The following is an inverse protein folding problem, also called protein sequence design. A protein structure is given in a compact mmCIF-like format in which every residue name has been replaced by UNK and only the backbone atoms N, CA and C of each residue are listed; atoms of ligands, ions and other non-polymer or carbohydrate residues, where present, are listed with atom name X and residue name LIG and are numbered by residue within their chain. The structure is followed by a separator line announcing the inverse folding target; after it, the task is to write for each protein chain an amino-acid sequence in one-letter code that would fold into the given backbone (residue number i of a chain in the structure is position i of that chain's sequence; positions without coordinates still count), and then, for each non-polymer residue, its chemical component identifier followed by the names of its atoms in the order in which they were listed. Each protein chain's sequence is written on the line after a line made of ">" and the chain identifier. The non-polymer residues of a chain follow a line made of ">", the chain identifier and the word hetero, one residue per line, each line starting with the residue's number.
data_IF_950367549160
#
_entry.id   IF_950367549160
#
_cell.length_a   1.000
_cell.length_b   1.000
_cell.length_c   1.000
_cell.angle_alpha   90.00
_cell.angle_beta   90.00
_cell.angle_gamma   90.00
#
_symmetry.space_group_name_H-M   'P 1'
#
loop_
_entity.id
_entity.type
_entity.pdbx_description
1 polymer ?
#
# COMPACT_ATOMS: atom_id res chain seq x y z
N UNK A 1 25.21 24.20 -22.66
CA UNK A 1 24.24 23.66 -22.94
C UNK A 1 23.98 22.85 -24.09
N UNK A 2 24.01 21.75 -24.13
CA UNK A 2 24.71 20.44 -25.44
C UNK A 2 22.90 20.38 -26.49
N UNK A 3 22.67 20.51 -27.19
CA UNK A 3 21.05 20.28 -27.59
C UNK A 3 21.37 18.72 -28.09
N UNK A 4 20.28 18.01 -27.35
CA UNK A 4 20.30 16.29 -27.79
C UNK A 4 20.09 16.30 -29.62
N UNK A 5 20.81 15.62 -30.04
CA UNK A 5 20.82 15.32 -31.63
C UNK A 5 20.89 13.74 -31.93
N UNK A 6 20.28 13.29 -32.84
CA UNK A 6 19.73 11.61 -32.98
C UNK A 6 20.29 12.48 -34.53
N UNK A 7 21.26 10.82 -34.18
CA UNK A 7 22.08 11.19 -35.75
C UNK A 7 21.57 9.85 -36.24
N UNK A 8 21.38 9.70 -37.83
CA UNK A 8 20.91 8.13 -38.87
C UNK A 8 21.79 8.29 -39.43
N UNK A 9 22.34 7.20 -39.40
CA UNK A 9 22.91 6.44 -40.49
C UNK A 9 22.42 5.63 -41.53
N UNK A 10 22.96 4.88 -42.75
CA UNK A 10 22.37 3.90 -43.62
C UNK A 10 22.92 2.64 -43.00
N UNK A 11 21.85 1.99 -43.23
CA UNK A 11 22.74 0.20 -42.88
C UNK A 11 23.42 -0.33 -43.66
N UNK A 12 22.81 -0.05 -45.05
CA UNK A 12 23.87 -0.50 -46.28
C UNK A 12 24.79 -0.07 -46.69
N UNK A 13 24.69 1.25 -46.43
CA UNK A 13 26.42 2.27 -46.43
C UNK A 13 27.30 1.53 -45.40
N UNK A 14 26.90 1.37 -44.11
CA UNK A 14 27.52 0.61 -43.08
C UNK A 14 27.92 -0.68 -43.33
N UNK A 15 27.30 -1.92 -43.90
CA UNK A 15 27.15 -3.34 -44.13
C UNK A 15 28.15 -3.32 -44.92
N UNK A 16 28.52 -2.44 -46.41
CA UNK A 16 28.87 -2.28 -47.40
C UNK A 16 30.34 -1.96 -47.22
N UNK A 17 30.99 -1.38 -45.88
CA UNK A 17 31.87 -0.30 -45.56
C UNK A 17 32.94 -1.22 -45.53
N UNK A 18 34.18 -0.96 -46.29
CA UNK A 18 35.27 -1.93 -46.32
C UNK A 18 36.63 -1.06 -44.96
N UNK A 19 37.30 -1.48 -44.40
CA UNK A 19 38.25 -0.82 -43.63
C UNK A 19 39.22 -0.72 -44.71
N UNK A 20 39.76 0.49 -44.82
CA UNK A 20 40.72 1.29 -45.72
C UNK A 20 42.57 0.79 -45.19
N UNK A 21 42.71 1.06 -43.96
CA UNK A 21 43.51 0.12 -43.19
C UNK A 21 43.64 -0.80 -42.63
N UNK A 22 44.84 -1.60 -41.73
CA UNK A 22 45.02 -2.15 -41.01
C UNK A 22 44.58 -2.60 -39.39
N UNK A 23 43.86 -1.36 -38.82
CA UNK A 23 43.40 -0.85 -38.20
C UNK A 23 41.64 -1.45 -37.63
N UNK A 24 40.97 -1.45 -38.68
CA UNK A 24 39.35 -2.41 -38.97
C UNK A 24 38.46 -1.26 -38.69
N UNK A 25 38.67 0.08 -39.22
CA UNK A 25 37.98 1.26 -38.50
C UNK A 25 37.94 1.92 -39.69
N UNK A 26 36.07 2.00 -39.70
CA UNK A 26 35.35 3.01 -40.71
C UNK A 26 34.63 3.92 -40.25
N UNK A 27 35.38 5.66 -40.12
CA UNK A 27 34.50 6.62 -40.36
C UNK A 27 33.34 6.53 -41.33
N UNK A 28 32.05 7.06 -40.92
CA UNK A 28 30.70 7.07 -41.30
C UNK A 28 30.16 8.45 -40.90
N UNK A 29 29.91 9.13 -41.51
CA UNK A 29 29.64 10.29 -41.28
C UNK A 29 27.53 10.19 -41.51
N UNK A 30 27.08 10.77 -40.55
CA UNK A 30 25.40 10.54 -40.35
C UNK A 30 25.03 11.22 -41.86
N UNK A 31 23.51 10.23 -42.26
CA UNK A 31 23.29 10.63 -43.35
C UNK A 31 22.01 11.73 -43.13
N UNK A 32 21.28 11.54 -41.80
CA UNK A 32 20.47 13.09 -41.27
C UNK A 32 20.66 13.10 -39.86
N UNK A 33 20.80 14.45 -39.28
CA UNK A 33 20.67 14.64 -38.10
C UNK A 33 19.00 15.32 -37.79
N UNK A 34 18.53 14.82 -36.47
CA UNK A 34 17.31 15.62 -36.01
C UNK A 34 17.88 16.37 -34.68
N UNK A 35 17.23 17.37 -34.40
CA UNK A 35 17.59 18.62 -33.40
C UNK A 35 16.18 18.37 -32.27
N UNK A 36 16.28 17.45 -31.04
CA UNK A 36 15.44 17.09 -30.57
C UNK A 36 15.35 18.40 -29.54
N UNK A 37 16.23 19.03 -29.24
CA UNK A 37 15.69 20.00 -28.21
C UNK A 37 16.79 20.55 -27.70
N UNK A 38 16.80 21.78 -26.58
CA UNK A 38 17.94 22.08 -25.60
C UNK A 38 17.90 21.24 -24.22
N UNK A 39 18.14 20.72 -23.70
CA UNK A 39 18.72 20.06 -21.93
C UNK A 39 17.55 19.22 -22.82
N UNK A 40 17.80 18.40 -23.06
CA UNK A 40 16.96 17.23 -23.65
C UNK A 40 17.77 15.93 -23.38
N UNK A 41 17.63 14.38 -23.05
CA UNK A 41 18.51 13.95 -22.25
C UNK A 41 18.33 12.74 -23.15
N UNK A 42 17.66 11.89 -24.18
CA UNK A 42 17.08 10.95 -24.46
C UNK A 42 17.94 9.63 -23.62
N UNK A 43 16.81 8.98 -23.39
CA UNK A 43 16.79 7.64 -22.90
C UNK A 43 16.80 6.12 -23.57
N UNK A 44 15.66 6.63 -23.84
CA UNK A 44 14.94 5.27 -24.84
C UNK A 44 14.04 5.73 -25.79
N UNK A 45 13.91 4.59 -26.79
CA UNK A 45 13.44 5.22 -28.38
C UNK A 45 12.42 4.12 -28.85
N UNK A 46 11.59 4.39 -29.09
CA UNK A 46 10.86 3.34 -29.73
C UNK A 46 9.60 3.44 -30.89
N UNK A 47 10.09 2.39 -31.88
CA UNK A 47 9.52 2.88 -33.06
C UNK A 47 7.69 2.28 -33.18
N UNK A 48 7.06 2.77 -33.65
CA UNK A 48 5.64 2.39 -33.85
C UNK A 48 5.24 2.96 -34.89
N UNK A 49 4.28 2.15 -35.74
CA UNK A 49 3.61 2.46 -36.96
C UNK A 49 1.73 2.84 -36.77
N UNK A 50 1.80 3.69 -37.01
CA UNK A 50 0.37 4.73 -36.75
C UNK A 50 -0.24 4.97 -38.05
N UNK A 51 -1.38 4.16 -38.57
CA UNK A 51 -2.38 4.20 -39.62
C UNK A 51 -1.12 3.99 -40.56
N UNK A 52 -0.34 2.74 -40.80
CA UNK A 52 0.95 2.68 -41.95
C UNK A 52 2.30 3.84 -41.50
N UNK A 53 2.04 4.46 -41.04
CA UNK A 53 3.61 5.62 -41.01
C UNK A 53 4.14 4.82 -39.96
N UNK A 54 5.90 5.15 -40.09
CA UNK A 54 6.14 4.97 -38.51
C UNK A 54 6.44 6.75 -37.86
N UNK A 55 5.95 6.49 -37.12
CA UNK A 55 6.83 7.41 -35.52
C UNK A 55 7.19 6.64 -34.56
N UNK A 56 8.49 7.57 -33.76
CA UNK A 56 9.23 7.18 -33.05
C UNK A 56 8.93 7.89 -31.56
N UNK A 57 8.77 7.42 -30.35
CA UNK A 57 8.38 7.81 -29.16
C UNK A 57 9.81 7.67 -28.60
N UNK A 58 10.15 8.66 -27.87
CA UNK A 58 11.30 8.95 -26.90
C UNK A 58 11.40 9.21 -25.61
N UNK A 59 11.53 8.52 -24.75
CA UNK A 59 11.92 8.93 -23.24
C UNK A 59 13.23 9.82 -22.83
N UNK A 60 12.77 11.06 -22.08
CA UNK A 60 14.02 11.88 -21.95
C UNK A 60 14.36 11.01 -20.29
N UNK A 61 15.45 11.89 -19.81
CA UNK A 61 16.10 11.42 -18.86
C UNK A 61 15.43 12.54 -17.49
N UNK A 62 14.80 13.68 -17.93
CA UNK A 62 14.00 14.71 -17.38
C UNK A 62 12.59 14.11 -16.69
N UNK A 63 12.19 13.12 -17.37
CA UNK A 63 10.25 12.55 -17.49
C UNK A 63 9.89 13.20 -18.38
N UNK A 64 10.47 13.29 -19.49
CA UNK A 64 9.43 14.25 -21.11
C UNK A 64 9.27 12.79 -22.03
N UNK A 65 8.31 13.06 -22.59
CA UNK A 65 8.30 12.25 -24.00
C UNK A 65 7.89 12.96 -24.85
N UNK A 66 9.45 12.10 -25.89
CA UNK A 66 8.88 13.30 -27.55
C UNK A 66 8.29 11.96 -27.87
N UNK A 67 7.46 13.23 -29.23
CA UNK A 67 6.89 12.03 -30.51
C UNK A 67 7.99 12.83 -31.71
N UNK A 68 8.65 11.78 -32.11
CA UNK A 68 9.76 12.20 -33.38
C UNK A 68 9.28 11.59 -34.77
N UNK A 69 9.87 12.41 -35.91
CA UNK A 69 9.79 11.69 -36.87
C UNK A 69 10.81 11.61 -37.35
N UNK A 70 11.88 10.43 -37.78
CA UNK A 70 12.76 9.88 -38.38
C UNK A 70 12.71 9.48 -39.53
N UNK A 71 11.54 9.94 -40.10
CA UNK A 71 11.09 9.50 -41.95
C UNK A 71 12.55 10.31 -42.81
N UNK A 72 12.40 11.72 -42.30
CA UNK A 72 13.47 12.58 -43.19
C UNK A 72 13.01 12.98 -44.28
N UNK A 73 11.73 12.76 -44.70
CA UNK A 73 11.15 12.81 -45.98
C UNK A 73 10.76 14.44 -46.15
N UNK A 74 10.32 15.06 -47.75
CA UNK A 74 10.23 16.54 -47.74
C UNK A 74 8.96 17.34 -46.29
N UNK A 75 8.39 15.89 -45.39
CA UNK A 75 7.13 16.74 -44.58
C UNK A 75 7.56 16.06 -43.65
N UNK A 76 8.93 16.07 -42.94
CA UNK A 76 9.50 15.78 -41.61
C UNK A 76 8.82 16.87 -40.40
N UNK A 77 8.33 16.39 -39.51
CA UNK A 77 7.58 17.30 -38.63
C UNK A 77 9.17 17.30 -37.50
N UNK A 78 8.85 18.82 -37.15
CA UNK A 78 9.50 19.04 -35.65
C UNK A 78 9.47 18.15 -34.50
N UNK A 79 10.04 17.63 -34.00
CA UNK A 79 9.85 16.91 -32.48
C UNK A 79 9.04 17.62 -31.49
N UNK A 80 7.90 17.10 -31.03
CA UNK A 80 6.59 17.51 -30.41
C UNK A 80 6.90 16.64 -29.04
N UNK A 81 6.82 17.47 -27.73
CA UNK A 81 7.13 17.16 -26.31
C UNK A 81 5.34 16.26 -26.22
N UNK A 82 4.96 15.55 -25.86
CA UNK A 82 3.61 15.58 -25.69
C UNK A 82 3.59 15.52 -24.21
N UNK A 83 4.21 14.89 -23.34
CA UNK A 83 3.95 15.11 -21.73
C UNK A 83 4.75 15.20 -20.99
N UNK A 84 5.02 16.02 -19.57
CA UNK A 84 6.33 15.60 -19.01
C UNK A 84 5.90 15.09 -17.61
N UNK A 85 6.83 14.68 -17.09
CA UNK A 85 6.09 14.05 -15.78
C UNK A 85 7.69 14.22 -14.96
N UNK A 86 7.40 13.79 -13.67
CA UNK A 86 8.65 13.78 -12.67
C UNK A 86 9.54 12.89 -13.08
N UNK A 87 11.09 13.60 -13.09
CA UNK A 87 12.26 12.58 -13.26
C UNK A 87 12.72 11.69 -11.96
N UNK A 88 12.73 10.42 -11.66
CA UNK A 88 12.52 9.66 -11.15
C UNK A 88 11.55 9.15 -9.78
N UNK A 89 11.79 8.56 -8.46
CA UNK A 89 10.91 8.47 -7.73
C UNK A 89 9.76 9.84 -7.58
N UNK A 90 8.46 9.53 -7.09
CA UNK A 90 7.89 10.89 -6.48
C UNK A 90 8.07 10.93 -5.36
N UNK A 91 8.67 11.49 -4.05
CA UNK A 91 8.67 11.77 -2.76
C UNK A 91 7.74 12.05 -2.00
N UNK A 92 6.92 12.59 -1.92
CA UNK A 92 5.53 13.18 -1.37
C UNK A 92 4.50 13.27 -2.60
N UNK A 93 3.23 13.49 -2.36
CA UNK A 93 2.11 13.63 -2.94
C UNK A 93 1.11 13.99 -1.83
N UNK A 94 0.20 15.32 -2.11
CA UNK A 94 -0.87 15.29 -1.24
C UNK A 94 -2.43 16.04 -2.18
N UNK A 95 -3.56 15.57 -1.37
CA UNK A 95 -4.42 16.01 -2.16
C UNK A 95 -5.32 17.05 -1.41
N UNK A 96 -5.84 18.13 -2.31
CA UNK A 96 -6.34 19.21 -1.82
C UNK A 96 -7.49 19.04 -1.09
N UNK A 97 -7.69 19.72 0.48
CA UNK A 97 -9.23 19.53 1.06
C UNK A 97 -9.98 20.00 1.08
N UNK A 98 -10.13 21.14 -0.51
CA UNK A 98 -10.91 21.75 -0.91
C UNK A 98 -11.51 21.39 -2.34
N UNK A 99 -10.28 21.37 -3.07
CA UNK A 99 -10.49 21.47 -4.38
C UNK A 99 -9.96 19.95 -4.81
N UNK A 100 -10.25 19.72 -6.39
CA UNK A 100 -10.05 18.56 -7.17
C UNK A 100 -8.20 18.83 -7.16
N UNK A 101 -7.49 19.45 -6.80
CA UNK A 101 -5.91 19.38 -7.27
C UNK A 101 -5.62 18.38 -6.31
N UNK A 102 -4.31 17.65 -7.04
CA UNK A 102 -3.04 16.88 -6.68
C UNK A 102 -1.98 17.73 -6.35
N UNK A 103 -0.97 17.55 -5.66
CA UNK A 103 -0.04 18.15 -5.66
C UNK A 103 1.50 17.14 -5.13
N UNK A 104 2.47 17.25 -6.09
CA UNK A 104 3.55 16.11 -6.05
C UNK A 104 4.82 16.75 -6.40
N UNK A 105 5.97 15.70 -5.82
CA UNK A 105 7.16 16.46 -5.37
C UNK A 105 8.15 15.39 -5.82
N UNK A 106 9.51 15.55 -6.25
CA UNK A 106 10.12 14.56 -6.29
C UNK A 106 11.53 15.42 -6.25
N UNK A 107 12.77 14.64 -6.09
CA UNK A 107 14.18 14.98 -6.72
C UNK A 107 14.52 15.64 -7.91
N UNK A 108 13.69 15.58 -8.54
CA UNK A 108 13.83 16.65 -9.60
C UNK A 108 13.70 17.93 -9.78
N UNK A 109 13.75 18.55 -8.43
CA UNK A 109 13.28 19.82 -8.30
C UNK A 109 12.06 20.47 -8.52
N UNK A 110 11.22 20.01 -8.85
CA UNK A 110 9.86 20.36 -9.11
C UNK A 110 8.73 19.76 -8.49
N UNK A 111 8.04 20.88 -7.84
CA UNK A 111 6.80 20.82 -7.22
C UNK A 111 5.54 20.38 -8.54
N UNK A 112 4.83 19.90 -8.78
CA UNK A 112 4.09 19.97 -9.89
C UNK A 112 2.28 19.64 -9.26
N UNK A 113 1.44 20.50 -9.80
CA UNK A 113 -0.08 20.14 -9.56
C UNK A 113 -0.50 19.71 -10.43
N UNK A 114 -1.52 19.08 -9.84
CA UNK A 114 -2.14 18.35 -11.50
C UNK A 114 -4.25 18.27 -10.64
N UNK A 115 -4.46 18.53 -11.89
CA UNK A 115 -6.18 18.41 -11.88
C UNK A 115 -6.25 17.24 -12.20
N UNK A 116 -6.92 16.06 -11.32
CA UNK A 116 -7.31 14.90 -11.42
C UNK A 116 -8.99 14.28 -12.56
N UNK A 117 -9.83 15.32 -12.16
CA UNK A 117 -11.15 15.55 -13.11
C UNK A 117 -10.62 15.90 -14.16
N UNK A 118 -9.82 16.80 -14.80
CA UNK A 118 -9.25 16.99 -16.25
C UNK A 118 -8.29 15.58 -17.11
N UNK A 119 -7.33 14.99 -15.84
CA UNK A 119 -6.66 14.46 -16.35
C UNK A 119 -5.36 14.91 -16.80
N UNK A 120 -4.88 16.17 -16.16
CA UNK A 120 -3.84 17.28 -16.67
C UNK A 120 -2.89 18.14 -15.82
N UNK A 121 -1.79 17.83 -16.51
CA UNK A 121 -0.92 18.83 -15.11
C UNK A 121 -1.35 20.59 -15.80
N UNK A 122 -1.69 21.07 -14.35
CA UNK A 122 -2.42 22.11 -14.44
C UNK A 122 -0.81 23.31 -14.06
N UNK A 123 -0.05 23.31 -12.96
CA UNK A 123 1.12 24.36 -13.06
C UNK A 123 2.27 23.39 -12.37
N UNK A 124 3.63 23.91 -12.79
CA UNK A 124 4.95 23.69 -12.24
C UNK A 124 5.83 24.55 -11.67
N UNK A 125 6.06 24.32 -10.78
CA UNK A 125 7.73 25.45 -9.83
C UNK A 125 8.44 24.32 -9.45
N UNK A 126 9.85 24.76 -10.70
CA UNK A 126 11.40 24.09 -9.76
C UNK A 126 11.87 25.08 -9.16
N UNK A 127 12.62 24.26 -8.03
CA UNK A 127 13.58 24.80 -7.15
C UNK A 127 14.83 24.28 -7.82
N UNK A 128 15.57 24.87 -6.65
CA UNK A 128 17.50 24.69 -7.00
C UNK A 128 17.36 23.38 -6.17
N UNK A 129 16.52 22.64 -4.96
CA UNK A 129 17.10 21.60 -4.47
C UNK A 129 15.71 21.09 -5.01
N UNK A 130 15.59 19.35 -4.47
CA UNK A 130 14.79 18.05 -4.53
C UNK A 130 13.82 18.33 -3.47
N UNK A 131 12.30 18.07 -3.43
CA UNK A 131 11.79 18.09 -2.86
C UNK A 131 11.45 16.93 -2.19
N UNK A 132 11.20 16.44 -0.99
CA UNK A 132 10.82 15.47 0.18
C UNK A 132 9.84 15.14 0.92
N UNK A 133 9.49 16.17 1.27
CA UNK A 133 7.90 16.31 1.70
C UNK A 133 6.73 17.15 1.25
N UNK A 134 5.53 16.67 1.39
CA UNK A 134 4.47 17.59 0.99
C UNK A 134 2.97 17.16 1.57
N UNK A 135 2.97 18.50 2.53
CA UNK A 135 1.54 18.75 2.54
C UNK A 135 0.62 19.50 2.54
N UNK A 136 -0.91 19.67 1.74
CA UNK A 136 -1.68 20.88 1.73
C UNK A 136 -2.35 21.50 2.89
N UNK A 137 -2.04 22.75 2.94
CA UNK A 137 -2.74 23.05 4.37
C UNK A 137 -4.56 22.79 4.93
N UNK A 138 -4.55 22.54 5.61
CA UNK A 138 -6.60 22.35 6.05
C UNK A 138 -7.15 23.93 6.03
N UNK A 139 -8.48 23.20 5.48
CA UNK A 139 -9.73 24.46 5.23
C UNK A 139 -9.38 25.48 6.52
N UNK A 140 -8.78 25.11 7.50
CA UNK A 140 -9.09 26.07 8.52
C UNK A 140 -8.00 26.98 8.40
N UNK A 141 -6.85 26.40 8.23
CA UNK A 141 -5.61 27.64 7.77
C UNK A 141 -5.97 28.34 6.47
N UNK A 142 -6.31 27.59 5.15
CA UNK A 142 -6.70 28.46 4.14
C UNK A 142 -8.00 28.22 3.18
N UNK A 143 -9.31 28.60 3.51
CA UNK A 143 -10.24 28.81 3.41
C UNK A 143 -10.78 28.58 1.57
N UNK A 144 -9.29 28.88 1.18
CA UNK A 144 -9.35 29.08 -0.19
C UNK A 144 -8.34 27.90 -0.94
N UNK A 145 -7.82 26.97 -0.39
CA UNK A 145 -7.22 25.73 -0.87
C UNK A 145 -5.79 25.97 -1.29
N UNK A 146 -5.70 27.21 -1.40
CA UNK A 146 -4.54 27.24 -2.13
C UNK A 146 -3.28 27.26 -2.03
N UNK A 147 -2.77 26.90 -0.13
CA UNK A 147 -1.74 26.44 0.46
C UNK A 147 -1.13 25.65 0.50
N UNK A 148 0.01 25.06 0.55
CA UNK A 148 1.22 23.72 0.17
C UNK A 148 2.32 24.24 1.29
N UNK A 149 2.81 23.01 1.97
CA UNK A 149 3.80 23.28 2.65
C UNK A 149 4.72 22.03 1.98
N UNK A 150 6.04 22.77 1.33
CA UNK A 150 6.70 21.65 0.88
C UNK A 150 8.21 21.71 1.36
N UNK A 151 8.72 20.60 2.33
CA UNK A 151 10.01 20.27 2.61
C UNK A 151 10.94 19.69 1.57
N UNK A 152 12.49 20.31 1.78
CA UNK A 152 13.28 20.02 0.82
C UNK A 152 14.85 19.41 1.32
N UNK A 153 15.14 18.74 0.28
CA UNK A 153 16.64 17.87 0.96
C UNK A 153 17.59 19.08 1.88
N UNK A 154 17.89 20.27 1.77
CA UNK A 154 18.30 20.75 2.18
C UNK A 154 18.26 21.57 3.59
N UNK A 155 16.79 20.78 3.90
CA UNK A 155 16.28 21.59 5.34
C UNK A 155 15.16 22.63 4.92
N UNK A 156 14.94 23.04 4.16
CA UNK A 156 14.29 24.14 4.09
C UNK A 156 12.82 23.86 3.80
N UNK A 157 11.90 24.44 4.45
CA UNK A 157 10.75 24.40 3.95
C UNK A 157 10.24 25.67 3.50
N UNK A 158 9.25 25.47 2.30
CA UNK A 158 8.99 26.32 1.55
C UNK A 158 7.17 26.31 1.71
N UNK A 159 6.54 27.35 1.75
CA UNK A 159 5.19 27.56 1.73
C UNK A 159 4.95 28.12 0.67
N UNK A 160 4.35 27.53 0.01
CA UNK A 160 3.44 27.91 -1.51
C UNK A 160 2.09 28.12 -1.66
N UNK A 161 1.61 29.19 -2.53
CA UNK A 161 0.06 29.30 -3.09
C UNK A 161 0.07 29.15 -4.28
N UNK A 162 -1.02 28.41 -4.26
CA UNK A 162 -1.27 27.90 -6.13
C UNK A 162 -2.92 28.49 -5.96
N UNK A 163 -2.97 29.29 -7.52
CA UNK A 163 -3.91 30.28 -6.97
C UNK A 163 -4.56 30.61 -8.86
N UNK A 164 -5.67 30.54 -9.03
CA UNK A 164 -6.39 31.20 -10.76
C UNK A 164 -6.27 32.42 -10.13
N UNK A 165 -5.92 33.81 -11.43
CA UNK A 165 -5.54 34.56 -11.29
C UNK A 165 -7.17 35.22 -11.67
N UNK A 166 -8.27 34.60 -11.93
CA UNK A 166 -9.68 34.40 -12.57
C UNK A 166 -10.62 33.72 -11.51
N UNK A 167 -10.01 33.15 -10.57
CA UNK A 167 -10.77 32.68 -8.72
C UNK A 167 -10.71 30.88 -9.24
N UNK A 168 -10.41 30.19 -8.04
CA UNK A 168 -10.08 28.51 -8.17
C UNK A 168 -11.39 28.44 -8.60
N UNK A 169 -11.77 27.05 -9.37
CA UNK A 169 -13.16 27.19 -9.77
C UNK A 169 -13.28 25.91 -8.28
N UNK A 170 -14.21 26.54 -7.92
CA UNK A 170 -15.53 25.34 -6.55
C UNK A 170 -16.68 25.75 -7.46
N UNK A 171 -16.65 23.94 -8.31
CA UNK A 171 -17.66 23.01 -9.18
C UNK A 171 -17.36 22.47 -10.46
N UNK A 172 -17.74 21.63 -10.72
CA UNK A 172 -17.08 20.78 -11.98
C UNK A 172 -17.81 21.45 -13.22
N UNK A 173 -17.14 21.24 -14.12
CA UNK A 173 -17.56 21.82 -15.91
C UNK A 173 -17.50 22.66 -16.22
N UNK A 174 -16.14 23.49 -15.99
CA UNK A 174 -15.52 25.12 -16.32
C UNK A 174 -14.06 24.21 -17.19
N UNK A 175 -13.88 24.39 -18.18
CA UNK A 175 -12.53 24.06 -19.00
C UNK A 175 -11.36 24.64 -19.16
N UNK A 176 -10.95 25.07 -18.27
CA UNK A 176 -9.96 26.37 -18.52
C UNK A 176 -9.35 26.57 -17.28
N UNK A 177 -8.72 25.12 -16.77
CA UNK A 177 -7.31 25.14 -15.51
C UNK A 177 -5.99 25.35 -16.66
N UNK A 178 -5.49 26.30 -17.40
CA UNK A 178 -4.73 26.21 -17.99
C UNK A 178 -3.79 27.68 -17.38
N UNK A 179 -4.97 28.29 -16.01
CA UNK A 179 -4.34 29.14 -15.76
C UNK A 179 -3.91 29.33 -13.97
N UNK A 180 -3.62 28.46 -13.21
CA UNK A 180 -3.42 28.05 -11.72
C UNK A 180 -1.60 28.56 -11.94
N UNK A 181 -1.92 29.83 -11.37
CA UNK A 181 -0.03 30.53 -10.86
C UNK A 181 0.54 29.89 -9.87
N UNK A 182 1.60 29.53 -9.73
CA UNK A 182 2.21 28.82 -8.16
C UNK A 182 3.64 30.08 -7.52
N UNK A 183 2.93 30.51 -6.93
CA UNK A 183 3.69 31.61 -5.74
C UNK A 183 4.43 31.12 -4.47
N UNK A 184 5.93 31.52 -4.47
CA UNK A 184 6.22 31.19 -2.77
C UNK A 184 5.86 32.33 -1.58
N UNK A 185 5.29 31.87 -1.01
CA UNK A 185 5.00 32.66 -0.27
C UNK A 185 5.67 33.55 0.84
N UNK A 186 6.50 31.88 1.58
CA UNK A 186 7.15 32.04 2.46
C UNK A 186 8.28 30.50 2.45
N UNK A 187 9.62 31.16 2.43
CA UNK A 187 10.91 29.85 2.81
C UNK A 187 11.79 30.24 4.10
N UNK A 188 11.55 29.38 4.98
CA UNK A 188 12.54 29.14 6.40
C UNK A 188 13.04 27.66 6.32
N UNK A 189 14.42 27.90 7.03
CA UNK A 189 15.43 26.68 7.42
C UNK A 189 15.32 26.56 8.91
N UNK A 190 14.37 25.30 9.23
CA UNK A 190 14.21 24.81 10.23
C UNK A 190 15.60 23.77 10.73
N UNK A 191 15.42 23.52 9.58
CA UNK A 191 16.37 21.80 9.78
C UNK A 191 18.02 21.90 9.26
N UNK A 192 18.87 21.19 9.59
CA UNK A 192 20.54 21.69 9.06
C UNK A 192 20.48 20.61 7.87
N UNK A 193 19.20 19.44 8.03
CA UNK A 193 19.34 18.06 6.81
C UNK A 193 17.77 17.69 6.35
N UNK A 194 17.97 17.15 5.34
CA UNK A 194 16.24 16.93 4.56
C UNK A 194 15.12 16.96 5.07
N UNK A 195 14.27 17.79 5.13
CA UNK A 195 12.82 17.59 5.81
C UNK A 195 12.05 16.38 5.24
N UNK A 196 12.08 15.80 6.58
CA UNK A 196 11.32 14.30 5.77
C UNK A 196 9.11 14.14 6.11
N UNK A 197 9.00 15.03 6.96
CA UNK A 197 7.53 15.13 7.59
C UNK A 197 7.35 16.68 7.30
N UNK A 198 5.41 16.71 7.35
CA UNK A 198 5.06 17.67 7.41
C UNK A 198 3.76 17.32 7.86
N UNK A 199 3.30 18.27 8.96
CA UNK A 199 2.04 17.95 9.85
C UNK A 199 1.31 19.31 10.16
N UNK A 200 -0.07 19.47 9.67
CA UNK A 200 -0.47 20.62 10.43
C UNK A 200 -1.72 19.82 11.33
N UNK A 201 -1.38 20.51 12.43
CA UNK A 201 -2.44 20.29 13.58
C UNK A 201 -3.68 20.86 13.41
N UNK A 202 -5.19 19.96 14.14
CA UNK A 202 -6.44 19.83 13.63
C UNK A 202 -7.19 21.33 13.73
N UNK A 203 -7.11 22.29 14.53
CA UNK A 203 -7.16 23.07 14.31
C UNK A 203 -6.42 24.04 13.27
N UNK A 204 -5.40 23.84 12.84
CA UNK A 204 -4.40 24.59 11.96
C UNK A 204 -3.41 25.44 12.82
N UNK A 205 -3.62 25.37 13.84
CA UNK A 205 -2.71 27.06 14.99
C UNK A 205 -1.24 26.67 14.60
N UNK A 206 -0.68 25.18 14.53
CA UNK A 206 0.09 24.52 14.37
C UNK A 206 1.08 23.90 13.67
N UNK A 207 2.47 24.32 12.53
CA UNK A 207 2.75 23.34 11.50
C UNK A 207 3.85 22.85 12.21
N UNK A 208 3.74 21.10 12.40
CA UNK A 208 5.35 20.68 12.56
C UNK A 208 5.67 20.07 11.40
N UNK A 209 6.94 20.13 11.63
CA UNK A 209 8.24 20.01 10.80
C UNK A 209 9.67 18.77 11.31
N UNK A 210 9.58 17.97 10.36
CA UNK A 210 10.50 16.67 10.88
C UNK A 210 11.36 16.36 9.98
N UNK A 211 12.95 15.62 10.81
CA UNK A 211 14.03 15.79 9.64
C UNK A 211 14.69 14.71 10.28
N UNK A 212 15.72 14.16 9.53
CA UNK A 212 16.90 13.83 9.85
C UNK A 212 17.56 13.97 10.50
N UNK A 213 17.54 15.08 10.62
CA UNK A 213 18.89 15.46 11.74
C UNK A 213 18.19 15.34 13.34
N UNK A 214 17.49 14.61 13.59
CA UNK A 214 16.76 14.32 14.79
C UNK A 214 16.00 15.62 15.49
N UNK A 215 15.59 16.10 14.77
CA UNK A 215 14.70 17.25 14.90
C UNK A 215 13.27 17.79 14.89
N UNK A 216 12.51 17.86 15.82
CA UNK A 216 10.78 18.12 15.17
C UNK A 216 10.82 19.82 15.41
N UNK A 217 10.16 20.50 14.36
CA UNK A 217 10.02 22.09 14.86
C UNK A 217 8.88 22.58 14.38
N UNK A 218 8.35 23.21 15.49
CA UNK A 218 7.39 24.38 15.80
C UNK A 218 6.64 24.93 14.74
N UNK A 219 5.77 25.52 14.08
CA UNK A 219 5.61 26.66 14.03
C UNK A 219 4.44 27.31 14.05
N UNK A 220 3.46 28.51 14.31
CA UNK A 220 2.64 29.19 14.25
C UNK A 220 2.32 29.48 13.21
N UNK A 221 0.62 29.42 12.76
CA UNK A 221 -0.32 29.55 11.72
C UNK A 221 -0.71 30.07 11.68
N UNK A 222 -0.44 31.91 11.60
CA UNK A 222 -1.24 32.84 11.14
C UNK A 222 -0.88 33.53 9.63
N UNK A 223 -1.01 34.44 9.07
CA UNK A 223 -0.87 35.37 8.20
C UNK A 223 1.07 34.77 7.64
N UNK A 224 1.70 34.29 8.25
CA UNK A 224 2.98 34.24 8.04
C UNK A 224 3.41 33.05 9.33
N UNK A 225 4.55 32.05 9.05
CA UNK A 225 4.81 30.81 9.53
C UNK A 225 5.87 31.02 10.52
N UNK A 226 5.57 31.64 11.63
CA UNK A 226 6.57 32.01 13.10
C UNK A 226 6.64 30.60 13.58
N UNK A 227 8.35 30.62 14.02
CA UNK A 227 8.93 29.57 14.56
C UNK A 227 8.23 29.86 16.03
N UNK A 228 7.76 28.30 16.77
CA UNK A 228 7.34 28.41 18.34
C UNK A 228 8.26 28.06 18.97
N UNK A 229 9.31 26.89 18.29
CA UNK A 229 10.66 26.00 19.04
C UNK A 229 10.68 24.69 18.34
N UNK A 230 11.58 23.75 18.75
CA UNK A 230 12.24 22.87 18.46
C UNK A 230 12.26 21.47 19.45
N UNK A 231 12.15 20.65 19.47
CA UNK A 231 12.34 19.23 20.54
C UNK A 231 13.63 18.42 19.60
N UNK A 232 14.47 18.07 20.54
CA UNK A 232 15.28 16.42 20.00
C UNK A 232 14.63 15.48 20.38
N UNK A 233 14.42 14.24 19.30
CA UNK A 233 14.22 13.24 19.20
C UNK A 233 15.34 11.92 19.29
N UNK A 234 14.73 10.90 19.50
CA UNK A 234 16.01 9.76 19.77
C UNK A 234 16.66 8.92 18.44
N UNK A 235 15.77 9.79 17.51
CA UNK A 235 16.40 9.39 15.94
C UNK A 235 15.91 9.58 14.94
N UNK A 236 16.03 9.60 13.56
CA UNK A 236 16.03 10.35 12.63
C UNK A 236 14.30 10.28 12.43
N UNK A 237 13.45 11.44 12.55
CA UNK A 237 12.40 11.68 11.93
C UNK A 237 11.98 10.82 11.26
N UNK A 238 10.51 9.97 10.76
CA UNK A 238 10.42 9.00 9.48
C UNK A 238 9.01 9.86 9.11
N UNK A 239 8.00 9.99 10.13
CA UNK A 239 6.68 10.41 10.10
C UNK A 239 6.09 11.28 11.13
N UNK A 240 5.29 12.17 10.58
CA UNK A 240 4.70 12.85 12.00
C UNK A 240 3.31 12.55 11.49
N UNK A 241 2.44 12.71 12.58
CA UNK A 241 0.80 12.67 12.46
C UNK A 241 0.32 13.43 13.61
N UNK A 242 -0.06 14.58 13.28
CA UNK A 242 -1.37 14.93 14.80
C UNK A 242 -2.72 14.51 14.44
N UNK A 243 -3.10 14.20 16.34
CA UNK A 243 -4.43 13.37 16.78
C UNK A 243 -5.26 14.25 16.03
N UNK A 244 -5.88 12.93 15.76
CA UNK A 244 -7.31 13.40 15.44
C UNK A 244 -8.58 13.79 16.29
N UNK A 245 -9.81 14.58 15.24
CA UNK A 245 -10.82 15.12 15.98
C UNK A 245 -11.41 14.02 17.21
N UNK A 246 -11.22 12.97 17.21
CA UNK A 246 -11.99 11.85 18.54
C UNK A 246 -10.59 12.52 19.64
N UNK A 247 -9.70 12.47 19.57
CA UNK A 247 -9.05 12.80 20.46
C UNK A 247 -8.98 14.28 21.32
N UNK A 248 -8.75 14.08 22.40
CA UNK A 248 -9.42 15.40 23.70
C UNK A 248 -8.40 16.46 23.29
N UNK A 249 -7.27 15.56 23.36
CA UNK A 249 -6.12 16.48 23.22
C UNK A 249 -5.56 16.41 22.12
N UNK A 250 -4.93 17.34 21.79
CA UNK A 250 -3.99 17.66 20.49
C UNK A 250 -2.37 17.18 20.56
N UNK A 251 -2.44 16.18 20.34
CA UNK A 251 -0.92 15.16 20.32
C UNK A 251 -0.29 15.29 18.73
N UNK A 252 0.74 15.19 18.77
CA UNK A 252 1.69 14.57 17.85
C UNK A 252 2.72 13.15 18.03
N UNK A 253 2.24 12.22 17.64
CA UNK A 253 2.92 11.13 17.42
C UNK A 253 3.95 11.27 16.27
N UNK A 254 5.75 10.80 16.86
CA UNK A 254 6.67 11.14 16.06
C UNK A 254 6.99 10.01 15.55
N UNK A 255 7.30 9.12 14.68
CA UNK A 255 7.89 8.47 14.56
C UNK A 255 9.01 8.14 13.76
N UNK A 256 9.97 7.52 14.90
CA UNK A 256 11.54 8.00 13.88
C UNK A 256 11.94 5.98 13.23
N UNK A 257 13.04 6.56 12.67
CA UNK A 257 13.52 5.18 11.61
C UNK A 257 14.24 4.16 12.57
N UNK A 258 14.45 4.45 13.80
CA UNK A 258 14.82 3.85 15.00
C UNK A 258 14.13 2.92 16.11
N UNK A 259 13.06 2.46 15.53
CA UNK A 259 11.97 2.19 16.77
C UNK A 259 11.18 2.37 17.39
N UNK A 260 11.67 4.28 17.77
CA UNK A 260 11.01 4.93 18.58
C UNK A 260 9.86 5.77 17.88
N UNK A 261 8.57 5.65 18.66
CA UNK A 261 7.77 6.55 18.68
C UNK A 261 6.77 7.24 20.33
N UNK A 262 7.36 8.68 19.58
CA UNK A 262 6.78 9.78 20.45
C UNK A 262 5.58 10.55 20.25
N UNK A 263 5.13 11.29 21.64
CA UNK A 263 3.80 11.74 21.70
C UNK A 263 4.05 13.21 22.66
N UNK A 264 3.93 14.21 21.84
CA UNK A 264 4.12 15.37 22.28
C UNK A 264 2.53 15.91 22.27
N UNK A 265 2.15 16.84 23.25
CA UNK A 265 2.09 18.14 22.87
C UNK A 265 1.38 19.16 21.83
N UNK A 266 0.75 19.92 21.32
CA UNK A 266 1.29 21.10 21.16
C UNK A 266 1.66 21.68 21.47
N UNK A 267 2.89 22.55 21.19
CA UNK A 267 3.01 23.63 22.29
C UNK A 267 2.40 25.27 21.91
N UNK A 268 1.36 25.05 23.27
CA UNK A 268 1.39 26.73 22.76
C UNK A 268 2.00 28.28 23.05
N UNK A 269 2.22 28.81 22.00
CA UNK A 269 2.67 29.86 22.02
C UNK A 269 2.78 30.81 22.95
N UNK A 270 2.48 31.18 23.77
CA UNK A 270 1.84 32.41 25.09
C UNK A 270 2.96 31.59 26.17
N UNK A 271 3.10 30.42 26.09
CA UNK A 271 3.74 29.62 27.62
C UNK A 271 5.49 29.49 27.71
N UNK A 272 5.92 30.14 26.22
CA UNK A 272 7.59 29.99 25.95
C UNK A 272 8.37 30.91 25.90
N UNK A 273 9.35 31.08 26.41
CA UNK A 273 10.59 31.98 26.40
C UNK A 273 11.44 31.92 25.55
N UNK A 274 11.02 32.67 24.79
CA UNK A 274 11.77 32.77 23.27
C UNK A 274 13.31 33.51 22.98
N UNK A 275 13.81 34.30 24.26
CA UNK A 275 14.78 35.41 24.53
C UNK A 275 15.98 34.89 24.37
N UNK A 276 16.41 33.36 24.89
CA UNK A 276 17.32 33.15 24.92
C UNK A 276 17.48 31.61 24.04
N UNK A 277 16.86 30.86 23.68
CA UNK A 277 16.78 29.48 22.98
C UNK A 277 15.40 29.35 22.69
N UNK A 278 15.11 28.41 20.98
CA UNK A 278 13.81 27.89 20.28
C UNK A 278 13.84 26.54 21.11
N UNK A 279 14.88 25.93 21.94
CA UNK A 279 14.61 24.94 22.33
C UNK A 279 13.18 24.29 23.30
N UNK A 280 12.64 23.65 22.70
CA UNK A 280 11.29 23.33 24.17
C UNK A 280 11.95 22.33 25.06
N UNK A 281 12.31 22.58 26.38
CA UNK A 281 12.67 21.93 27.30
C UNK A 281 11.78 21.17 28.31
N UNK A 282 10.43 21.61 28.64
CA UNK A 282 9.40 21.77 28.99
C UNK A 282 8.19 20.60 28.68
N UNK A 283 7.85 20.04 27.02
CA UNK A 283 7.24 19.65 26.66
C UNK A 283 6.92 18.07 27.02
N UNK A 284 5.54 18.12 27.88
CA UNK A 284 5.68 16.65 28.42
C UNK A 284 5.65 15.52 27.64
N UNK A 285 6.48 14.85 27.24
CA UNK A 285 6.72 13.43 25.95
C UNK A 285 6.70 12.39 26.69
N UNK A 286 5.97 11.49 25.62
CA UNK A 286 5.80 9.96 26.14
C UNK A 286 6.38 9.42 25.43
N UNK A 287 7.41 8.87 25.75
CA UNK A 287 8.35 7.65 24.73
C UNK A 287 7.87 6.24 24.77
N UNK A 288 7.71 5.67 23.54
CA UNK A 288 7.61 4.11 22.85
C UNK A 288 9.00 3.52 22.57
N UNK A 289 9.30 2.76 22.63
CA UNK A 289 10.55 1.97 22.21
C UNK A 289 10.14 0.81 21.72
N UNK A 290 9.93 0.30 20.88
CA UNK A 290 9.85 -1.58 20.05
C UNK A 290 10.88 -2.15 19.43
N UNK A 291 10.95 -3.18 20.34
CA UNK A 291 11.81 -4.15 19.90
C UNK A 291 11.91 -5.22 18.86
N UNK A 292 12.55 -5.66 18.16
CA UNK A 292 12.19 -7.22 17.56
C UNK A 292 11.67 -8.10 18.86
N UNK A 293 10.93 -8.66 18.54
CA UNK A 293 10.45 -10.25 19.50
C UNK A 293 10.03 -11.59 18.60
N UNK A 294 11.42 -11.27 17.76
CA UNK A 294 11.20 -12.26 16.79
C UNK A 294 11.75 -13.45 17.20
N UNK A 295 13.00 -13.18 17.81
CA UNK A 295 14.03 -14.34 18.48
C UNK A 295 13.04 -14.86 19.86
N UNK A 296 12.05 -14.06 20.42
CA UNK A 296 11.43 -14.81 21.84
C UNK A 296 10.05 -15.72 21.08
N UNK A 297 9.26 -15.04 19.93
CA UNK A 297 8.87 -15.99 19.30
C UNK A 297 8.95 -17.40 18.62
N UNK A 298 10.37 -17.19 17.79
CA UNK A 298 11.09 -18.70 17.23
C UNK A 298 11.37 -19.78 18.58
N UNK A 299 11.59 -18.69 19.91
CA UNK A 299 12.07 -19.65 20.91
C UNK A 299 10.87 -20.34 21.32
N UNK A 300 9.88 -19.74 21.61
CA UNK A 300 8.37 -20.20 22.32
C UNK A 300 7.92 -21.34 21.13
N UNK A 301 8.15 -20.91 20.20
CA UNK A 301 7.60 -22.07 18.98
C UNK A 301 8.31 -23.61 18.96
N UNK A 302 10.33 -22.98 19.32
CA UNK A 302 10.71 -24.26 19.34
C UNK A 302 10.50 -25.30 21.14
N UNK A 303 9.95 -24.12 22.07
CA UNK A 303 10.02 -25.05 23.47
C UNK A 303 8.37 -25.72 23.51
N UNK A 304 7.41 -25.13 22.52
CA UNK A 304 6.16 -25.65 22.67
C UNK A 304 6.27 -26.93 21.41
N UNK A 305 7.29 -27.07 20.45
CA UNK A 305 7.22 -28.33 19.31
C UNK A 305 7.94 -29.42 20.45
N UNK A 306 9.10 -28.88 21.45
CA UNK A 306 9.61 -29.90 22.10
C UNK A 306 8.73 -30.51 23.39
N UNK A 307 7.76 -29.92 23.80
CA UNK A 307 6.78 -30.14 24.53
C UNK A 307 6.02 -30.80 24.04
N UNK A 308 5.50 -30.89 22.74
CA UNK A 308 4.77 -31.84 21.95
C UNK A 308 4.95 -33.18 22.27
N UNK A 309 6.07 -32.93 21.51
CA UNK A 309 7.46 -34.11 21.19
C UNK A 309 7.05 -35.00 22.90
N UNK A 310 7.77 -34.26 23.84
CA UNK A 310 7.94 -35.01 24.98
C UNK A 310 6.35 -36.03 25.05
N UNK A 311 5.48 -34.90 25.21
CA UNK A 311 4.00 -35.31 25.60
C UNK A 311 3.52 -36.42 24.63
N UNK A 312 3.91 -36.71 22.93
CA UNK A 312 3.56 -37.71 22.51
C UNK A 312 4.02 -39.18 22.75
N UNK A 313 5.51 -38.76 23.49
CA UNK A 313 6.89 -40.19 23.36
C UNK A 313 5.83 -40.43 25.18
N UNK A 314 5.35 -39.60 26.00
CA UNK A 314 4.37 -39.94 27.17
C UNK A 314 3.29 -40.55 27.05
N UNK A 315 2.43 -40.02 26.16
CA UNK A 315 1.41 -40.89 25.77
C UNK A 315 1.18 -42.40 24.98
N UNK A 316 2.47 -42.05 23.97
CA UNK A 316 2.44 -43.57 23.29
C UNK A 316 3.25 -44.55 24.66
N UNK A 317 3.98 -44.37 25.65
CA UNK A 317 4.70 -45.45 26.65
C UNK A 317 3.51 -45.66 27.32
N UNK A 318 2.23 -44.66 27.50
CA UNK A 318 1.48 -45.15 28.21
C UNK A 318 0.49 -45.82 27.36
N UNK A 319 0.72 -46.38 26.62
CA UNK A 319 -0.20 -47.62 25.81
C UNK A 319 -1.66 -46.89 24.59
N UNK A 320 -1.67 -45.75 24.92
CA UNK A 320 -2.57 -44.54 24.07
C UNK A 320 -2.07 -44.62 23.08
N UNK A 321 -2.95 -45.02 21.87
CA UNK A 321 -2.57 -44.92 20.25
C UNK A 321 -3.06 -43.37 20.15
N UNK A 322 -2.13 -42.43 19.31
CA UNK A 322 -2.37 -41.50 18.95
C UNK A 322 -2.50 -41.57 17.30
N UNK A 323 -3.70 -40.70 16.90
CA UNK A 323 -3.36 -40.09 15.50
C UNK A 323 -2.53 -39.29 15.06
N UNK A 324 -1.91 -39.04 15.27
CA UNK A 324 -0.83 -37.78 14.75
C UNK A 324 0.32 -38.40 14.32
N UNK A 325 0.71 -37.90 13.12
CA UNK A 325 1.97 -38.45 12.23
C UNK A 325 3.53 -38.25 13.31
N UNK A 326 3.64 -39.46 13.38
CA UNK A 326 5.67 -39.44 14.65
C UNK A 326 6.09 -38.57 13.37
N UNK A 327 7.56 -37.83 14.11
CA UNK A 327 7.93 -37.19 13.40
C UNK A 327 9.17 -38.18 12.96
N UNK A 328 9.75 -38.18 11.61
CA UNK A 328 10.93 -38.90 10.53
C UNK A 328 12.38 -38.53 11.50
N UNK A 329 12.55 -37.71 12.34
CA UNK A 329 13.60 -37.74 13.08
C UNK A 329 13.59 -37.04 14.97
N UNK A 330 13.74 -37.86 15.60
CA UNK A 330 13.46 -37.26 16.82
C UNK A 330 15.19 -36.08 16.80
N UNK A 331 14.83 -35.03 17.16
CA UNK A 331 15.33 -33.90 17.10
C UNK A 331 16.17 -33.98 18.26
N UNK A 332 17.91 -33.40 17.58
CA UNK A 332 18.86 -33.78 18.68
C UNK A 332 18.75 -32.61 19.66
N UNK A 333 19.33 -32.86 20.84
CA UNK A 333 19.11 -31.94 22.25
C UNK A 333 19.90 -30.67 22.34
N UNK A 334 19.69 -29.96 20.81
CA UNK A 334 20.44 -29.00 20.89
C UNK A 334 19.91 -28.04 21.72
N UNK A 335 20.76 -26.92 22.83
CA UNK A 335 20.16 -25.71 23.15
C UNK A 335 19.42 -24.79 22.91
N UNK A 336 18.39 -24.54 23.14
CA UNK A 336 17.41 -23.12 22.64
C UNK A 336 18.29 -21.92 22.19
N UNK A 337 18.20 -21.87 20.87
CA UNK A 337 19.92 -20.68 20.80
C UNK A 337 19.11 -19.00 21.85
N UNK A 338 19.95 -18.72 22.02
CA UNK A 338 19.82 -17.57 22.69
C UNK A 338 18.84 -16.55 22.19
N UNK A 339 18.20 -15.81 23.53
CA UNK A 339 17.43 -14.81 22.95
C UNK A 339 18.02 -13.34 22.11
N UNK A 340 18.21 -13.42 20.80
CA UNK A 340 18.70 -12.56 19.93
C UNK A 340 17.98 -11.51 20.29
N UNK A 341 18.10 -9.85 20.42
CA UNK A 341 17.13 -8.45 20.58
C UNK A 341 18.70 -7.58 19.61
N UNK A 342 17.95 -7.55 18.63
CA UNK A 342 19.11 -6.77 17.25
C UNK A 342 19.50 -4.96 18.65
N UNK A 343 20.65 -4.94 18.77
CA UNK A 343 21.22 -3.63 18.94
C UNK A 343 20.25 -2.51 18.20
N UNK A 344 20.28 -3.08 16.69
CA UNK A 344 19.57 -1.69 15.90
C UNK A 344 17.86 -2.33 16.15
N UNK A 345 16.70 -1.67 16.66
CA UNK A 345 15.34 -2.05 16.32
C UNK A 345 14.98 -2.38 14.99
N UNK A 346 13.99 -2.47 14.15
CA UNK A 346 13.53 -2.55 13.37
C UNK A 346 12.97 -1.34 13.00
N UNK A 347 12.89 -0.88 11.25
CA UNK A 347 12.78 0.65 11.59
C UNK A 347 11.05 0.89 11.59
N UNK A 348 10.46 1.97 11.85
CA UNK A 348 9.04 2.44 11.87
C UNK A 348 9.08 2.82 10.33
N UNK A 349 8.01 1.89 9.42
CA UNK A 349 7.65 2.10 7.85
C UNK A 349 7.00 3.08 7.84
N UNK A 350 5.80 3.67 8.77
CA UNK A 350 4.32 4.27 8.88
C UNK A 350 3.42 4.22 10.31
N UNK A 351 2.93 4.61 10.74
CA UNK A 351 1.77 4.61 11.87
C UNK A 351 0.77 5.50 11.66
N UNK A 352 -0.33 5.41 12.14
CA UNK A 352 -1.64 6.11 13.13
C UNK A 352 -2.24 6.30 13.73
N UNK A 353 -2.91 7.13 14.49
CA UNK A 353 -4.06 7.06 15.23
C UNK A 353 -5.50 6.59 15.20
N UNK A 354 -5.50 5.26 16.19
CA UNK A 354 -6.91 4.73 15.63
C UNK A 354 -8.39 5.47 16.83
N UNK A 355 -8.25 4.81 17.60
CA UNK A 355 -8.77 5.46 18.65
C UNK A 355 -8.25 5.88 19.90
N UNK A 356 -8.67 6.72 20.57
CA UNK A 356 -8.30 7.58 21.49
C UNK A 356 -7.08 6.85 22.73
N UNK A 357 -6.20 7.07 22.56
CA UNK A 357 -5.33 6.87 23.12
C UNK A 357 -4.54 5.16 23.08
N UNK A 358 -4.76 4.79 21.27
CA UNK A 358 -4.29 4.22 20.37
C UNK A 358 -3.83 4.13 19.27
N UNK A 359 -2.51 3.88 18.92
CA UNK A 359 -1.74 3.98 17.63
C UNK A 359 -1.58 2.67 16.85
N UNK A 360 -1.79 2.72 15.79
CA UNK A 360 -1.01 1.66 14.93
C UNK A 360 0.35 1.88 14.31
N UNK A 361 1.33 0.64 14.37
CA UNK A 361 2.42 1.39 13.24
C UNK A 361 2.97 0.01 12.84
N UNK A 362 3.32 0.46 11.76
CA UNK A 362 4.07 -0.81 11.12
C UNK A 362 5.20 -0.82 10.68
N UNK A 363 6.02 -1.72 10.96
CA UNK A 363 7.48 -1.97 11.38
C UNK A 363 8.36 -2.50 10.30
N UNK A 364 9.47 -1.91 9.45
CA UNK A 364 10.41 -3.11 8.35
C UNK A 364 10.57 -4.75 8.78
N UNK A 365 10.99 -5.80 8.60
CA UNK A 365 11.27 -6.70 8.43
C UNK A 365 10.42 -7.78 8.70
N UNK A 366 9.52 -7.90 7.57
CA UNK A 366 9.07 -9.21 7.78
C UNK A 366 9.86 -9.82 6.05
N UNK A 367 10.63 -10.03 6.73
CA UNK A 367 11.14 -10.53 5.41
C UNK A 367 10.77 -12.01 5.37
N UNK A 368 10.04 -12.63 4.29
CA UNK A 368 9.56 -13.66 3.90
C UNK A 368 10.18 -15.07 4.57
N UNK A 369 9.95 -15.75 5.01
CA UNK A 369 10.55 -16.89 5.61
C UNK A 369 11.12 -17.35 4.69
N UNK A 370 12.29 -17.80 4.99
CA UNK A 370 13.08 -18.49 3.64
C UNK A 370 12.29 -19.34 3.13
N UNK A 371 11.64 -18.96 1.79
CA UNK A 371 10.96 -20.67 0.96
C UNK A 371 11.81 -21.62 1.66
N UNK A 372 10.63 -22.87 2.22
CA UNK A 372 11.44 -23.93 2.50
C UNK A 372 12.54 -24.43 1.41
N UNK A 373 13.60 -24.59 1.89
CA UNK A 373 14.29 -25.35 0.65
C UNK A 373 13.91 -26.58 0.19
N UNK A 374 13.63 -26.51 -1.27
CA UNK A 374 12.94 -27.36 -1.65
C UNK A 374 13.55 -28.92 -1.58
N UNK A 375 12.81 -29.87 -1.00
CA UNK A 375 13.37 -31.27 -0.69
C UNK A 375 13.92 -31.96 -2.03
N UNK A 376 15.07 -32.05 -2.25
CA UNK A 376 16.18 -32.40 -3.02
C UNK A 376 16.02 -34.17 -3.45
N UNK A 377 15.41 -34.73 -2.33
CA UNK A 377 15.01 -36.24 -2.52
C UNK A 377 14.28 -36.71 -3.54
N UNK A 378 14.29 -37.54 -4.82
CA UNK A 378 13.17 -38.00 -5.46
C UNK A 378 12.31 -38.75 -4.80
N UNK A 379 12.38 -39.24 -3.66
CA UNK A 379 11.82 -39.98 -3.01
C UNK A 379 10.56 -39.37 -2.07
N UNK A 380 10.61 -38.27 -1.83
CA UNK A 380 10.17 -37.57 -0.68
C UNK A 380 8.57 -37.05 -1.54
N UNK A 381 7.74 -37.53 -0.46
CA UNK A 381 6.38 -37.51 -0.99
C UNK A 381 5.82 -35.77 -0.58
N UNK A 382 5.40 -34.94 -1.76
CA UNK A 382 4.94 -34.08 -2.05
C UNK A 382 3.76 -33.44 -0.82
N UNK A 383 4.42 -32.77 0.53
CA UNK A 383 3.41 -32.35 1.42
C UNK A 383 2.34 -31.85 1.08
N UNK A 384 1.65 -31.26 -0.13
CA UNK A 384 0.64 -30.88 -0.83
C UNK A 384 -0.61 -32.22 -0.96
N UNK A 385 -0.07 -33.50 -1.62
CA UNK A 385 -0.32 -34.21 -2.18
C UNK A 385 -0.65 -35.66 -0.67
N UNK A 386 0.30 -35.21 0.16
CA UNK A 386 -0.15 -36.03 1.80
C UNK A 386 -1.44 -34.88 2.34
N UNK A 387 -1.90 -33.83 2.16
CA UNK A 387 -2.55 -33.22 2.65
C UNK A 387 -3.96 -33.28 2.20
N UNK A 388 -3.62 -33.39 0.96
CA UNK A 388 -5.28 -33.54 -0.31
C UNK A 388 -5.60 -35.05 0.09
N UNK A 389 -4.67 -36.41 0.17
CA UNK A 389 -5.26 -37.34 0.45
C UNK A 389 -5.39 -37.67 2.10
N UNK A 390 -5.25 -37.13 2.22
CA UNK A 390 -5.88 -36.90 4.21
C UNK A 390 -7.28 -36.38 4.25
N UNK A 391 -7.35 -34.73 3.43
CA UNK A 391 -8.73 -34.42 3.69
C UNK A 391 -9.41 -35.20 2.79
N UNK A 392 -8.79 -35.91 1.72
CA UNK A 392 -10.26 -36.41 1.38
C UNK A 392 -10.89 -37.50 1.28
N UNK A 393 -9.89 -38.24 2.37
CA UNK A 393 -9.94 -39.71 3.50
C UNK A 393 -11.05 -38.97 4.45
N UNK A 394 -10.64 -38.23 4.91
CA UNK A 394 -12.05 -36.94 5.79
C UNK A 394 -13.40 -37.19 4.93
N UNK A 395 -13.07 -36.45 4.13
CA UNK A 395 -14.54 -36.19 3.65
C UNK A 395 -15.32 -37.84 3.46
N UNK A 396 -14.58 -39.04 2.67
CA UNK A 396 -14.95 -39.74 2.35
C UNK A 396 -15.42 -40.64 3.66
N UNK A 397 -14.88 -41.06 4.82
CA UNK A 397 -15.19 -41.40 6.24
C UNK A 397 -16.69 -40.02 6.40
N UNK A 398 -16.74 -39.18 6.81
CA UNK A 398 -18.00 -38.03 6.74
C UNK A 398 -19.29 -38.62 5.95
N UNK A 399 -19.02 -38.70 4.90
CA UNK A 399 -19.87 -39.43 3.39
C UNK A 399 -20.36 -40.59 3.71
N UNK A 400 -19.53 -41.46 4.56
CA UNK A 400 -20.06 -42.63 4.86
C UNK A 400 -20.69 -43.13 6.07
N UNK A 401 -20.21 -41.57 7.27
CA UNK A 401 -21.03 -42.06 7.92
C UNK A 401 -22.49 -41.65 7.99
N UNK A 402 -22.59 -40.63 7.18
CA UNK A 402 -24.05 -40.12 6.61
C UNK A 402 -24.39 -40.84 5.97
N UNK A 403 -24.18 -41.62 5.30
CA UNK A 403 -24.56 -42.64 4.51
C UNK A 403 -25.58 -43.58 5.78
N UNK A 404 -24.65 -44.33 6.83
CA UNK A 404 -25.04 -45.45 7.58
C UNK A 404 -26.44 -44.71 8.36
N UNK A 405 -26.07 -43.20 8.78
CA UNK A 405 -27.02 -42.49 9.52
C UNK A 405 -28.38 -42.95 8.72
N UNK A 406 -28.26 -42.54 7.25
CA UNK A 406 -29.56 -42.49 6.48
C UNK A 406 -30.19 -44.11 6.48
N UNK A 407 -29.26 -44.93 6.11
CA UNK A 407 -29.67 -46.20 6.19
C UNK A 407 -30.42 -46.60 7.13
N UNK A 408 -29.85 -46.19 8.56
CA UNK A 408 -30.86 -46.64 10.02
C UNK A 408 -32.06 -46.05 9.94
N UNK A 409 -32.06 -44.63 9.22
CA UNK A 409 -33.61 -43.94 9.72
C UNK A 409 -34.74 -44.68 8.47
N UNK A 410 -33.88 -45.27 7.13
CA UNK A 410 -34.64 -45.84 6.48
C UNK A 410 -35.19 -47.14 6.48
N UNK A 411 -34.43 -48.15 7.16
CA UNK A 411 -34.95 -49.22 8.34
C UNK A 411 -35.58 -49.23 9.29
N UNK A 412 -35.56 -47.84 10.10
CA UNK A 412 -36.88 -47.31 11.04
C UNK A 412 -38.06 -47.30 10.18
N UNK A 413 -38.32 -46.09 9.15
CA UNK A 413 -39.18 -45.76 8.29
C UNK A 413 -39.73 -47.13 8.39
N UNK A 414 -38.89 -48.02 7.19
CA UNK A 414 -39.70 -49.33 6.14
C UNK A 414 -40.17 -50.26 7.83
N UNK A 415 -40.06 -50.21 8.98
CA UNK A 415 -40.95 -50.69 10.20
C UNK A 415 -41.77 -50.15 10.55
N UNK A 416 -41.91 -49.14 10.58
CA UNK A 416 -43.30 -47.94 10.94
C UNK A 416 -44.13 -48.36 9.69
N UNK A 417 -43.86 -48.02 8.74
CA UNK A 417 -44.45 -48.22 7.34
C UNK A 417 -45.17 -49.91 7.89
N UNK A 418 -44.54 -51.15 7.77
CA UNK A 418 -45.04 -52.09 8.07
C UNK A 418 -45.90 -52.35 9.22
N UNK A 419 -45.65 -51.50 10.05
CA UNK A 419 -46.75 -51.54 11.33
C UNK A 419 -47.84 -50.91 11.05
N UNK A 420 -47.71 -49.94 10.12
CA UNK A 420 -49.14 -48.71 9.87
C UNK A 420 -49.64 -49.98 9.19
N UNK A 421 -49.38 -50.69 8.21
CA UNK A 421 -49.36 -51.59 7.10
C UNK A 421 -50.82 -52.49 7.55
N UNK A 422 -49.93 -53.19 8.73
CA UNK A 422 -50.64 -54.30 9.58
C UNK A 422 -51.62 -53.23 10.37
N UNK A 423 -51.45 -52.10 11.14
CA UNK A 423 -52.89 -51.82 11.54
C UNK A 423 -54.04 -51.45 10.70
N UNK A 424 -53.63 -51.13 9.52
CA UNK A 424 -54.41 -50.47 8.43
C UNK A 424 -55.38 -52.00 7.79
N UNK A 425 -54.69 -52.88 7.90
CA UNK A 425 -55.56 -54.63 7.98
C UNK A 425 -55.91 -54.71 8.59
N UNK A 426 -56.32 -54.37 9.64
CA UNK A 426 -56.89 -54.92 10.94
C UNK A 426 -58.13 -53.89 10.87
N UNK A 427 -58.34 -52.63 10.11
CA UNK A 427 -59.38 -52.02 9.84
C UNK A 427 -60.79 -52.51 9.11
N UNK A 428 -61.92 -52.39 9.40
CA UNK A 428 -63.46 -52.58 8.53
C UNK A 428 -62.50 -51.94 6.98
N UNK A 429 -63.33 -53.21 6.15
CA UNK A 429 -62.99 -52.38 4.42
C UNK A 429 -63.45 -52.02 4.09
N UNK A 430 -64.30 -50.61 4.81
CA UNK A 430 -64.33 -49.27 4.27
C UNK A 430 -63.78 -48.40 4.94
N UNK A 431 -62.93 -48.75 6.11
CA UNK A 431 -62.05 -47.40 6.47
C UNK A 431 -60.49 -47.75 6.13
N UNK A 432 -60.05 -48.95 5.20
CA UNK A 432 -58.89 -49.64 4.81
C UNK A 432 -58.55 -48.27 3.73
N UNK A 433 -57.23 -47.68 4.05
CA UNK A 433 -56.41 -46.92 3.22
C UNK A 433 -55.95 -47.28 2.47
N UNK A 434 -56.61 -47.52 0.76
CA UNK A 434 -56.18 -48.35 -0.15
C UNK A 434 -54.88 -47.03 -1.02
N UNK A 435 -53.26 -47.77 -1.84
CA UNK A 435 -52.85 -47.24 -1.95
C UNK A 435 -52.47 -46.14 -3.24
N UNK A 436 -54.02 -45.76 -3.78
CA UNK A 436 -54.59 -44.82 -4.55
C UNK A 436 -54.71 -43.35 -4.01
N UNK A 437 -54.89 -43.58 -2.58
CA UNK A 437 -54.62 -42.13 -1.41
C UNK A 437 -53.71 -41.59 -1.12
N UNK A 438 -52.60 -42.57 -1.30
CA UNK A 438 -50.93 -42.09 -0.58
C UNK A 438 -50.47 -40.46 -1.09
N UNK A 439 -50.86 -40.68 -2.43
CA UNK A 439 -50.15 -40.09 -3.25
C UNK A 439 -50.78 -38.34 -3.41
N UNK A 440 -51.62 -38.12 -2.77
CA UNK A 440 -52.48 -36.69 -2.13
C UNK A 440 -52.08 -35.96 -0.94
N UNK A 441 -52.35 -37.19 0.11
CA UNK A 441 -51.43 -37.08 1.66
C UNK A 441 -50.17 -36.23 1.46
N UNK A 442 -49.11 -36.95 0.92
CA UNK A 442 -47.67 -36.97 0.55
C UNK A 442 -47.68 -35.86 -0.09
N UNK A 443 -47.92 -34.94 -0.86
CA UNK A 443 -48.09 -33.78 -1.73
C UNK A 443 -48.37 -32.97 -0.27
N UNK A 444 -49.52 -32.51 0.26
CA UNK A 444 -50.11 -31.29 0.93
C UNK A 444 -49.12 -31.40 2.48
N UNK A 445 -48.64 -32.60 2.99
CA UNK A 445 -47.71 -32.33 3.75
C UNK A 445 -46.35 -31.80 3.38
N UNK A 446 -45.70 -32.22 2.30
CA UNK A 446 -44.46 -31.25 1.81
C UNK A 446 -44.36 -30.28 1.43
N UNK A 447 -45.85 -29.83 1.20
CA UNK A 447 -45.91 -28.06 1.16
C UNK A 447 -45.94 -27.41 2.06
N UNK A 448 -46.25 -28.07 3.55
CA UNK A 448 -46.56 -27.22 4.44
C UNK A 448 -44.98 -27.08 5.51
N UNK A 449 -44.10 -28.26 4.86
CA UNK A 449 -42.59 -27.96 5.65
C UNK A 449 -42.04 -27.09 4.69
N UNK A 450 -41.88 -27.05 2.87
CA UNK A 450 -41.39 -25.71 2.79
C UNK A 450 -42.02 -24.56 2.79
N UNK A 451 -42.81 -23.92 3.27
CA UNK A 451 -43.25 -22.69 3.46
C UNK A 451 -43.01 -22.34 4.99
N UNK A 452 -42.74 -22.86 5.81
CA UNK A 452 -42.04 -22.63 6.86
C UNK A 452 -40.98 -22.37 7.04
N UNK A 453 -39.78 -22.61 5.93
CA UNK A 453 -38.44 -22.02 5.48
C UNK A 453 -38.04 -20.82 5.28
N UNK A 454 -38.79 -20.10 4.48
CA UNK A 454 -38.90 -18.93 3.22
C UNK A 454 -39.22 -17.33 4.19
N UNK A 455 -38.44 -16.84 4.90
CA UNK A 455 -39.10 -15.68 5.33
C UNK A 455 -37.48 -14.91 5.67
N UNK A 456 -36.42 -14.33 4.57
CA UNK A 456 -35.78 -13.31 5.04
C UNK A 456 -36.20 -12.82 3.77
N UNK A 457 -35.67 -11.48 3.81
CA UNK A 457 -35.77 -10.46 2.77
C UNK A 457 -34.31 -9.91 1.88
N UNK A 458 -34.78 -10.34 0.30
CA UNK A 458 -34.06 -9.91 -0.86
C UNK A 458 -33.46 -8.68 -0.63
N UNK A 459 -31.95 -7.82 -0.40
CA UNK A 459 -31.43 -6.88 -0.59
C UNK A 459 -31.01 -7.22 -2.28
N UNK A 460 -30.98 -6.34 -3.10
CA UNK A 460 -30.17 -6.51 -4.39
C UNK A 460 -29.08 -5.88 -4.23
N UNK A 461 -28.07 -6.15 -4.54
CA UNK A 461 -26.41 -5.11 -4.90
C UNK A 461 -25.70 -5.99 -5.86
N UNK A 462 -25.29 -4.98 -7.27
CA UNK A 462 -24.49 -5.54 -7.91
C UNK A 462 -22.91 -5.93 -7.72
N UNK A 463 -22.67 -6.73 -8.65
CA UNK A 463 -20.92 -7.35 -8.39
C UNK A 463 -20.53 -6.33 -8.80
N UNK A 464 -19.45 -5.81 -8.51
CA UNK A 464 -18.46 -5.49 -8.64
C UNK A 464 -17.40 -6.09 -7.74
N UNK A 465 -15.91 -7.19 -8.33
CA UNK A 465 -15.09 -7.55 -7.47
C UNK A 465 -13.94 -6.98 -6.74
N UNK A 466 -14.20 -6.38 -5.63
CA UNK A 466 -12.90 -6.00 -4.62
C UNK A 466 -13.29 -6.66 -3.17
N UNK A 467 -12.26 -7.32 -2.50
CA UNK A 467 -12.39 -8.51 -1.60
C UNK A 467 -11.69 -7.28 -0.43
N UNK A 468 -13.04 -6.89 0.03
CA UNK A 468 -12.93 -6.81 1.50
C UNK A 468 -13.50 -7.35 2.61
N UNK A 469 -12.47 -8.02 3.54
CA UNK A 469 -13.29 -8.82 4.37
C UNK A 469 -13.63 -8.43 5.59
N UNK A 470 -14.69 -8.14 5.31
CA UNK A 470 -15.28 -7.80 7.28
C UNK A 470 -15.23 -8.70 8.27
N UNK A 471 -14.01 -8.60 9.32
CA UNK A 471 -14.27 -9.35 10.29
C UNK A 471 -14.93 -8.61 11.14
N UNK A 472 -16.37 -9.15 11.85
CA UNK A 472 -17.47 -8.84 12.81
C UNK A 472 -16.85 -9.77 13.86
N UNK A 473 -16.60 -9.29 15.17
CA UNK A 473 -16.32 -10.14 16.63
C UNK A 473 -18.03 -10.77 17.14
#
# INVERSE_FOLDING_TARGET
>A
LKAQIINVWNFETIDAADSVDDTGLVEVEPMNELHVGRNVSLSFVSKVHDRGQPVWYAQDTNGAIWKLDLTFSNMTRDPECLCTFHSGRIEAMSVSPITYLVATTALDRSVRIYDFISNSQVSEIKFKQGGTALTWAPHVVNPKGGLIAVGFEDGVVRIIEVYDPKGLPILAGQTNTKNAEINLKQAFKPHTTVVTALAYERKGEVLATGSKDKTVFFFAVEDEYEPIGFIYVPGPVQALQWSPPSHVKSTLLILCENGFALQVPAPLPEEQDRVSTYQLQNLPTQYFHFYSIKSRIKKKREEMKKAKLEWIKQQQEMGKEIEEEEPEEEPEEEPLPPLYIPEEPSPILCGFYSAPGRFWLSLSGLEKEKATEDIEDPSAYNLEEVKQKKEYERIMKEAEEKKKKKREELIGLRHELLFLLQKNQELPKHMQLHREVHLVFIRVICLQRHLLKCSYPMCWHQRCPTLCIKVVL
#
